data_IF_164002666878
#
_entry.id   IF_164002666878
#
_cell.length_a   1.000
_cell.length_b   1.000
_cell.length_c   1.000
_cell.angle_alpha   90.00
_cell.angle_beta   90.00
_cell.angle_gamma   90.00
#
_symmetry.space_group_name_H-M   'P 1'
#
loop_
_entity.id
_entity.type
_entity.pdbx_description
1 polymer ?
#
# COMPACT_ATOMS: atom_id res chain seq x y z
N UNK A 1 23.89 0.95 7.71
CA UNK A 1 22.70 1.46 8.13
C UNK A 1 22.14 1.31 6.51
N UNK A 2 22.35 2.01 5.57
CA UNK A 2 21.65 1.65 4.06
C UNK A 2 21.14 0.72 3.91
N UNK A 3 22.37 0.06 3.62
CA UNK A 3 21.68 -1.71 3.56
C UNK A 3 21.19 -2.31 4.25
N UNK A 4 20.50 -2.06 5.31
CA UNK A 4 19.29 -2.41 6.35
C UNK A 4 18.23 -2.16 5.48
N UNK A 5 18.54 -0.47 5.47
CA UNK A 5 17.14 0.29 4.69
C UNK A 5 16.55 -0.66 3.50
N UNK A 6 17.72 -1.31 2.60
CA UNK A 6 17.42 -0.95 1.46
C UNK A 6 16.86 -2.95 1.38
N UNK A 7 17.13 -3.61 2.58
CA UNK A 7 16.62 -5.30 3.10
C UNK A 7 15.26 -4.56 3.17
N UNK A 8 14.64 -3.90 4.02
CA UNK A 8 13.39 -3.99 4.84
C UNK A 8 12.77 -3.38 3.36
N UNK A 9 13.41 -2.32 2.41
CA UNK A 9 12.35 -1.95 0.99
C UNK A 9 12.00 -2.92 0.47
N UNK A 10 13.20 -4.14 0.06
CA UNK A 10 13.12 -5.40 -0.75
C UNK A 10 11.81 -5.98 -0.42
N UNK A 11 11.70 -6.33 0.89
CA UNK A 11 10.76 -7.07 1.75
C UNK A 11 9.32 -6.28 2.13
N UNK A 12 9.27 -4.99 1.91
CA UNK A 12 7.89 -4.21 1.89
C UNK A 12 7.56 -4.41 0.35
N UNK A 13 8.55 -4.14 -0.89
CA UNK A 13 7.89 -4.53 -2.07
C UNK A 13 7.83 -5.80 -2.33
N UNK A 14 7.92 -6.98 -2.01
CA UNK A 14 8.04 -8.09 -2.06
C UNK A 14 6.31 -8.70 -1.25
N UNK A 15 6.23 -7.89 0.00
CA UNK A 15 4.56 -8.18 1.06
C UNK A 15 3.96 -7.66 0.22
N UNK A 16 4.05 -6.25 -0.98
CA UNK A 16 3.04 -5.15 -1.48
C UNK A 16 2.87 -6.09 -2.85
N UNK A 17 3.27 -7.02 -3.59
CA UNK A 17 3.33 -7.66 -4.57
C UNK A 17 2.39 -8.69 -4.24
N UNK A 18 2.36 -9.04 -3.49
CA UNK A 18 1.46 -10.57 -2.59
C UNK A 18 0.24 -10.10 -2.50
N UNK A 19 -0.30 -8.82 -2.12
CA UNK A 19 -1.20 -8.37 -1.50
C UNK A 19 -1.82 -7.42 -2.80
N UNK A 20 -3.33 -7.85 -3.31
CA UNK A 20 -4.40 -8.04 -4.45
C UNK A 20 -4.29 -6.03 -4.13
N UNK A 21 -5.00 -5.54 -3.38
CA UNK A 21 -5.26 -4.81 -3.08
C UNK A 21 -4.04 -3.57 -2.78
N UNK A 22 -2.85 -4.05 -2.24
CA UNK A 22 -1.18 -3.39 -2.01
C UNK A 22 -1.31 -3.20 -4.39
N UNK A 23 -1.12 -4.17 -4.88
CA UNK A 23 -1.04 -4.34 -6.15
C UNK A 23 -1.63 -2.99 -6.65
N UNK A 24 -3.23 -3.36 -6.50
CA UNK A 24 -4.11 -2.35 -7.19
C UNK A 24 -3.57 -0.93 -7.25
N UNK A 25 -3.65 -0.18 -5.69
CA UNK A 25 -3.01 0.55 -5.10
C UNK A 25 -1.46 1.12 -6.17
N UNK A 26 -1.09 0.58 -6.15
CA UNK A 26 0.40 0.79 -6.87
C UNK A 26 0.06 0.90 -8.66
N UNK A 27 -1.01 0.53 -8.93
CA UNK A 27 -1.24 1.73 -10.34
C UNK A 27 -1.20 2.87 -10.34
N UNK A 28 -2.05 3.20 -9.36
CA UNK A 28 -2.14 4.73 -9.05
C UNK A 28 -0.80 5.39 -9.19
N UNK A 29 -0.72 6.57 -10.27
CA UNK A 29 0.56 7.34 -9.96
C UNK A 29 0.78 7.76 -8.79
N UNK A 30 1.86 7.59 -8.39
CA UNK A 30 2.56 8.65 -7.34
C UNK A 30 2.86 7.22 -6.38
N UNK A 31 2.41 6.11 -6.28
CA UNK A 31 1.89 4.98 -5.34
C UNK A 31 2.52 4.03 -5.31
N UNK A 32 3.85 3.95 -4.81
CA UNK A 32 5.04 3.00 -4.52
C UNK A 32 4.52 1.83 -3.37
N UNK A 33 5.26 0.84 -3.34
CA UNK A 33 4.89 -0.61 -2.23
C UNK A 33 5.04 -0.01 -1.12
N UNK A 34 5.93 0.96 -0.68
CA UNK A 34 5.70 1.67 0.88
C UNK A 34 4.78 2.11 0.92
N UNK A 35 3.85 2.92 -0.04
CA UNK A 35 2.19 4.03 0.09
C UNK A 35 1.92 2.77 0.65
N UNK A 36 1.57 1.81 -0.78
CA UNK A 36 0.42 1.18 -0.88
C UNK A 36 0.35 -0.30 0.23
N UNK A 37 1.98 -0.51 1.06
CA UNK A 37 1.46 -1.42 2.02
C UNK A 37 1.06 -0.68 3.41
N UNK A 38 1.61 0.77 3.48
CA UNK A 38 0.96 1.57 4.35
C UNK A 38 -0.74 2.02 4.56
N UNK A 39 -0.90 2.11 3.46
CA UNK A 39 -2.59 2.39 3.31
C UNK A 39 -3.08 0.63 3.33
N UNK A 40 -2.76 0.04 2.90
CA UNK A 40 -2.95 -1.78 2.87
C UNK A 40 -3.56 -1.99 4.45
N UNK A 41 -2.58 -2.06 5.50
CA UNK A 41 -2.38 -1.41 6.86
C UNK A 41 -3.54 -1.11 7.44
N UNK A 42 -3.33 0.40 6.87
CA UNK A 42 -4.21 1.35 7.81
C UNK A 42 -5.60 1.93 7.66
N UNK A 43 -6.18 1.12 6.30
CA UNK A 43 -7.35 0.84 5.94
C UNK A 43 -7.89 -0.05 6.78
N UNK A 44 -9.35 0.70 6.52
CA UNK A 44 -10.60 -0.14 7.11
C UNK A 44 -10.91 -1.70 6.17
N UNK A 45 -11.66 -2.53 6.10
CA UNK A 45 -11.57 -3.41 5.12
C UNK A 45 -12.55 -2.69 3.98
N UNK A 46 -12.52 -3.06 2.87
CA UNK A 46 -12.47 -2.63 1.59
C UNK A 46 -14.17 -2.54 1.58
N UNK A 47 -15.03 -3.40 2.05
CA UNK A 47 -16.09 -3.56 2.20
C UNK A 47 -17.18 -2.43 2.88
N UNK A 48 -16.54 -1.66 3.99
CA UNK A 48 -16.83 -0.56 4.94
C UNK A 48 -16.77 0.50 3.42
N UNK A 49 -15.60 0.36 2.60
CA UNK A 49 -15.89 1.76 1.46
C UNK A 49 -17.18 1.97 0.49
N UNK A 50 -18.51 2.36 0.53
CA UNK A 50 -19.19 2.45 -0.18
C UNK A 50 -18.93 2.70 -1.53
N UNK A 51 -17.67 3.37 -1.84
CA UNK A 51 -17.19 4.32 -3.05
C UNK A 51 -15.77 4.39 -2.90
N UNK A 52 -14.98 4.53 -3.61
CA UNK A 52 -13.44 4.79 -3.65
C UNK A 52 -12.78 5.86 -3.23
N UNK A 53 -13.91 6.87 -3.36
CA UNK A 53 -13.61 8.34 -3.13
C UNK A 53 -13.84 8.41 -1.46
N UNK A 54 -14.46 7.42 -0.63
CA UNK A 54 -14.83 7.56 0.50
C UNK A 54 -13.44 6.70 0.86
N UNK A 55 -12.49 6.48 0.46
CA UNK A 55 -11.08 5.69 0.96
C UNK A 55 -10.68 7.03 0.68
N UNK A 56 -10.45 7.98 -0.03
CA UNK A 56 -9.21 9.26 -0.26
C UNK A 56 -9.26 10.36 0.54
N UNK A 57 -10.39 10.43 1.17
CA UNK A 57 -10.96 11.59 2.20
C UNK A 57 -9.69 10.77 4.25
N UNK A 58 -9.65 9.76 3.41
CA UNK A 58 -8.04 9.19 4.78
C UNK A 58 -6.66 9.61 4.73
N UNK A 59 -6.74 10.63 3.77
CA UNK A 59 -5.40 11.29 3.33
C UNK A 59 -5.10 12.39 4.22
#
# INVERSE_FOLDING_TARGET
MEAEIGKLDTEIALRAKENELARRLMTVPGIGPLIATAIETLAPPPETFRKARDFAALC
#
